data_IF_695875557182
#
_entry.id   IF_695875557182
#
_cell.length_a   1.000
_cell.length_b   1.000
_cell.length_c   1.000
_cell.angle_alpha   90.00
_cell.angle_beta   90.00
_cell.angle_gamma   90.00
#
_symmetry.space_group_name_H-M   'P 1'
#
loop_
_entity.id
_entity.type
_entity.pdbx_description
1 polymer ?
#
# COMPACT_ATOMS: atom_id res chain seq x y z
N UNK A 1 64.98 -14.33 -15.98
CA UNK A 1 63.91 -15.60 -15.93
C UNK A 1 63.02 -15.67 -14.58
N UNK A 2 62.79 -14.59 -14.13
CA UNK A 2 62.88 -14.28 -12.36
C UNK A 2 61.27 -13.04 -12.37
N UNK A 3 61.04 -12.27 -13.58
CA UNK A 3 60.09 -11.21 -13.19
C UNK A 3 58.36 -11.48 -13.61
N UNK A 4 58.43 -13.23 -13.82
CA UNK A 4 56.73 -13.15 -14.44
C UNK A 4 55.75 -13.83 -13.09
N UNK A 5 56.81 -14.47 -12.37
CA UNK A 5 55.74 -15.45 -11.03
C UNK A 5 55.23 -14.30 -10.42
N UNK A 6 56.11 -12.90 -10.12
CA UNK A 6 55.32 -12.07 -9.03
C UNK A 6 54.09 -11.39 -9.41
N UNK A 7 53.57 -11.32 -10.72
CA UNK A 7 52.76 -10.43 -11.51
C UNK A 7 51.13 -10.90 -11.38
N UNK A 8 51.42 -12.85 -11.20
CA UNK A 8 50.32 -13.22 -11.77
C UNK A 8 49.76 -13.93 -9.96
N UNK A 9 50.94 -14.06 -9.45
CA UNK A 9 50.44 -13.92 -7.65
C UNK A 9 49.90 -12.87 -7.22
N UNK A 10 50.19 -11.48 -7.46
CA UNK A 10 49.52 -10.54 -6.98
C UNK A 10 47.86 -10.52 -7.93
N UNK A 11 47.90 -10.48 -8.83
CA UNK A 11 46.77 -10.86 -9.61
C UNK A 11 45.48 -11.82 -8.74
N UNK A 12 46.01 -13.20 -8.35
CA UNK A 12 45.23 -14.42 -7.92
C UNK A 12 44.65 -13.45 -6.68
N UNK A 13 45.74 -12.67 -5.49
CA UNK A 13 45.62 -12.39 -4.21
C UNK A 13 44.50 -11.48 -4.23
N UNK A 14 44.93 -10.25 -5.13
CA UNK A 14 43.40 -9.62 -5.30
C UNK A 14 42.31 -9.79 -5.87
N UNK A 15 42.01 -10.84 -6.70
CA UNK A 15 40.98 -11.21 -7.14
C UNK A 15 40.81 -12.30 -5.76
N UNK A 16 41.32 -13.05 -4.99
CA UNK A 16 40.85 -13.74 -3.84
C UNK A 16 39.84 -12.81 -3.15
N UNK A 17 40.84 -11.28 -2.16
CA UNK A 17 40.46 -9.99 -1.65
C UNK A 17 38.99 -9.64 -2.02
N UNK A 18 38.89 -9.08 -3.64
CA UNK A 18 37.89 -8.85 -4.06
C UNK A 18 36.48 -10.04 -3.90
N UNK A 19 36.52 -11.10 -4.25
CA UNK A 19 35.73 -12.13 -4.36
C UNK A 19 35.21 -12.06 -2.76
N UNK A 20 35.85 -12.18 -1.71
CA UNK A 20 35.86 -12.40 -0.28
C UNK A 20 35.09 -11.12 0.30
N UNK A 21 35.22 -9.87 -0.63
CA UNK A 21 34.52 -8.77 0.14
C UNK A 21 33.47 -8.44 -0.96
N UNK A 22 33.08 -9.06 -2.08
CA UNK A 22 31.60 -9.11 -2.57
C UNK A 22 30.76 -9.93 -2.17
N UNK A 23 31.01 -11.18 -1.56
CA UNK A 23 30.51 -12.06 -0.98
C UNK A 23 30.74 -12.15 0.51
N UNK A 24 30.96 -11.01 1.59
CA UNK A 24 30.92 -10.48 2.58
C UNK A 24 29.84 -9.62 2.55
N UNK A 25 30.08 -8.77 1.60
CA UNK A 25 29.30 -7.81 0.82
C UNK A 25 27.69 -8.45 1.12
N UNK A 26 27.15 -9.00 0.01
CA UNK A 26 26.22 -9.90 0.17
C UNK A 26 25.40 -10.84 0.64
N UNK A 27 26.48 -11.39 1.89
CA UNK A 27 26.47 -11.68 3.27
C UNK A 27 25.23 -10.50 4.09
N UNK A 28 25.88 -9.70 4.31
CA UNK A 28 25.54 -8.47 4.65
C UNK A 28 24.35 -7.87 4.55
N UNK A 29 24.17 -7.83 3.24
CA UNK A 29 22.91 -8.10 2.95
C UNK A 29 21.51 -8.68 2.88
N UNK A 30 21.83 -9.88 2.69
CA UNK A 30 20.91 -11.32 2.90
C UNK A 30 20.59 -11.11 5.01
N UNK A 31 21.79 -10.51 5.77
CA UNK A 31 21.41 -11.06 7.12
C UNK A 31 20.38 -9.75 7.50
N UNK A 32 21.16 -8.76 6.82
CA UNK A 32 20.00 -7.41 6.94
C UNK A 32 18.64 -7.33 6.33
N UNK A 33 18.31 -7.77 5.43
CA UNK A 33 16.80 -8.39 4.92
C UNK A 33 16.03 -8.80 5.98
N UNK A 34 16.76 -9.63 6.16
CA UNK A 34 16.06 -11.04 7.46
C UNK A 34 16.08 -10.22 8.69
N UNK A 35 16.80 -9.67 9.51
CA UNK A 35 16.58 -8.40 10.23
C UNK A 35 15.76 -7.62 10.15
N UNK A 36 15.62 -6.66 8.77
CA UNK A 36 14.64 -5.87 8.74
C UNK A 36 13.16 -6.27 8.60
N UNK A 37 13.08 -7.87 7.79
CA UNK A 37 11.57 -8.07 7.83
C UNK A 37 11.41 -8.61 9.39
N UNK A 38 11.96 -9.18 10.32
CA UNK A 38 11.75 -9.42 11.63
C UNK A 38 11.44 -8.49 12.51
N UNK A 39 12.41 -7.32 12.41
CA UNK A 39 11.99 -6.02 13.09
C UNK A 39 10.60 -5.29 12.70
N UNK A 40 10.45 -5.74 11.21
CA UNK A 40 9.24 -4.77 11.01
C UNK A 40 8.09 -5.68 11.38
N UNK A 41 8.08 -7.01 11.16
CA UNK A 41 6.85 -7.71 11.84
C UNK A 41 6.66 -7.69 13.11
N UNK A 42 7.65 -7.60 13.96
CA UNK A 42 7.78 -7.59 15.46
C UNK A 42 6.70 -6.25 16.09
N UNK A 43 7.35 -4.93 15.13
CA UNK A 43 6.48 -3.37 15.55
C UNK A 43 5.25 -3.56 14.78
N UNK A 44 4.81 -4.24 13.89
CA UNK A 44 3.60 -3.89 13.33
C UNK A 44 2.87 -5.24 13.80
N UNK A 45 3.25 -6.75 14.66
CA UNK A 45 2.04 -7.48 15.82
C UNK A 45 1.88 -7.03 17.04
N UNK A 46 3.01 -5.89 17.23
CA UNK A 46 2.83 -4.40 18.59
C UNK A 46 1.58 -3.89 18.58
N UNK A 47 1.91 -3.22 17.32
CA UNK A 47 0.94 -2.21 17.00
C UNK A 47 -0.41 -2.76 16.84
N UNK A 48 -0.85 -3.40 16.01
CA UNK A 48 -1.88 -4.86 15.63
C UNK A 48 -2.26 -5.41 17.16
N UNK A 49 -1.66 -5.63 17.71
CA UNK A 49 -2.03 -5.95 19.23
C UNK A 49 -3.11 -4.90 20.41
N UNK A 50 -2.44 -3.56 20.12
CA UNK A 50 -2.66 -2.55 20.91
C UNK A 50 -3.93 -1.94 20.05
N UNK A 51 -3.93 -2.36 18.53
CA UNK A 51 -5.50 -1.68 17.72
C UNK A 51 -5.45 -2.07 16.19
N UNK A 52 -6.40 -3.08 16.15
CA UNK A 52 -6.04 -3.88 14.98
C UNK A 52 -6.67 -2.79 13.73
N UNK A 53 -6.86 -1.51 13.98
CA UNK A 53 -6.94 -0.86 12.96
C UNK A 53 -5.93 -0.50 12.18
N UNK A 54 -4.53 -0.40 12.79
CA UNK A 54 -3.52 -0.49 11.98
C UNK A 54 -3.14 -0.96 11.04
N UNK A 55 -3.75 -2.10 10.97
CA UNK A 55 -3.60 -3.04 9.90
C UNK A 55 -3.99 -2.50 8.12
N UNK A 56 -5.54 -2.22 7.96
CA UNK A 56 -6.01 -1.78 7.07
C UNK A 56 -5.22 -0.20 6.75
N UNK A 57 -4.61 0.24 7.86
CA UNK A 57 -3.77 1.97 7.36
C UNK A 57 -2.60 1.77 6.59
N UNK A 58 -1.71 0.78 7.23
CA UNK A 58 -0.78 0.25 6.55
C UNK A 58 -0.97 -0.17 5.10
N UNK A 59 -1.21 -0.62 5.18
CA UNK A 59 -2.00 -1.42 3.76
C UNK A 59 -2.37 -0.03 2.74
N UNK A 60 -3.25 0.85 3.23
CA UNK A 60 -3.37 1.63 2.50
C UNK A 60 -2.22 2.49 2.66
N UNK A 61 -1.45 3.02 3.29
CA UNK A 61 -0.46 4.06 3.10
C UNK A 61 0.43 3.16 2.05
N UNK A 62 0.52 2.31 1.96
CA UNK A 62 1.58 1.57 0.82
C UNK A 62 0.76 1.39 -0.30
N UNK A 63 -0.33 1.26 -0.65
CA UNK A 63 -1.05 1.48 -1.92
C UNK A 63 -0.46 3.40 -2.28
N UNK A 64 -1.65 3.83 -1.22
CA UNK A 64 -1.01 5.81 -1.54
C UNK A 64 0.54 5.82 -1.98
N UNK A 65 1.18 5.08 -1.49
CA UNK A 65 2.65 5.29 -1.71
C UNK A 65 2.97 5.01 -3.18
N UNK A 66 2.54 3.25 -3.77
CA UNK A 66 2.47 3.19 -5.21
C UNK A 66 2.39 3.68 -6.22
N UNK A 67 0.81 4.18 -6.01
CA UNK A 67 0.06 5.09 -7.34
C UNK A 67 0.53 6.43 -7.15
N UNK A 68 1.24 7.05 -6.15
CA UNK A 68 2.14 8.36 -6.71
C UNK A 68 3.89 8.25 -6.92
N UNK A 69 4.09 8.57 -7.84
CA UNK A 69 5.28 8.40 -8.69
C UNK A 69 5.86 6.82 -7.80
N UNK A 70 5.20 5.28 -8.13
CA UNK A 70 5.83 4.58 -7.64
C UNK A 70 6.19 4.51 -6.34
N UNK A 71 6.39 2.95 -5.83
CA UNK A 71 6.60 2.89 -4.29
C UNK A 71 8.30 3.08 -3.70
N UNK A 72 8.10 4.31 -3.67
CA UNK A 72 9.79 5.12 -3.20
C UNK A 72 9.38 5.49 -1.83
N UNK A 73 8.17 5.57 -0.88
CA UNK A 73 7.95 6.41 0.22
C UNK A 73 7.89 7.79 -0.11
N UNK A 74 7.72 8.52 -0.82
CA UNK A 74 7.92 9.86 -1.03
C UNK A 74 6.28 10.23 -0.29
N UNK A 75 5.30 9.41 -0.20
CA UNK A 75 4.33 9.54 0.65
C UNK A 75 4.41 10.00 2.31
N UNK A 76 6.18 9.59 2.51
CA UNK A 76 6.50 9.48 4.03
C UNK A 76 7.01 10.82 4.37
N UNK A 77 7.50 11.85 3.43
CA UNK A 77 7.66 12.93 3.48
C UNK A 77 7.01 14.21 4.12
N UNK A 78 7.60 14.50 4.90
CA UNK A 78 6.92 15.89 5.69
C UNK A 78 7.13 17.45 4.86
N UNK A 79 5.73 17.64 4.64
CA UNK A 79 6.05 19.14 3.92
C UNK A 79 7.51 20.31 4.81
N UNK A 80 7.97 20.74 3.82
CA UNK A 80 9.09 22.21 4.23
C UNK A 80 8.44 23.38 3.68
N UNK A 81 8.93 24.46 3.66
CA UNK A 81 8.13 25.62 3.58
C UNK A 81 8.28 26.32 2.47
N UNK A 82 8.76 25.28 1.72
CA UNK A 82 8.68 25.89 -0.24
C UNK A 82 8.60 24.73 -0.72
N UNK A 83 7.67 23.64 0.04
CA UNK A 83 6.85 22.66 -0.81
C UNK A 83 5.82 22.28 0.25
N UNK A 84 4.69 21.41 -0.20
CA UNK A 84 3.40 21.16 0.48
C UNK A 84 3.84 19.59 0.10
N UNK A 85 4.13 18.55 0.99
CA UNK A 85 4.01 17.18 0.34
C UNK A 85 2.81 16.47 0.30
N UNK A 86 2.70 15.54 -0.09
CA UNK A 86 1.64 14.20 -0.56
C UNK A 86 0.36 13.92 0.51
N UNK A 87 1.89 13.60 2.45
CA UNK A 87 0.77 13.99 3.06
C UNK A 87 -0.43 14.81 3.62
N UNK A 88 0.21 16.12 2.99
CA UNK A 88 -0.85 17.03 3.29
C UNK A 88 -1.97 16.97 2.56
N UNK A 89 -1.83 16.27 1.35
CA UNK A 89 -2.72 16.68 0.07
C UNK A 89 -4.15 15.73 0.84
N UNK A 90 -5.31 16.13 0.01
CA UNK A 90 -6.80 16.08 0.59
C UNK A 90 -7.13 14.44 0.99
N UNK A 91 -6.31 13.81 -0.38
CA UNK A 91 -6.50 12.27 -0.13
C UNK A 91 -6.25 11.51 1.22
N UNK A 92 -5.17 12.41 1.52
CA UNK A 92 -3.55 11.72 2.43
C UNK A 92 -3.86 12.18 4.18
N UNK A 93 -4.84 13.60 3.98
CA UNK A 93 -4.99 13.85 5.51
C UNK A 93 -6.01 12.74 6.05
N UNK A 94 -6.28 11.63 5.75
CA UNK A 94 -6.32 10.11 6.44
C UNK A 94 -5.77 9.31 6.62
N UNK A 95 -4.50 9.18 6.11
CA UNK A 95 -3.56 8.10 6.26
C UNK A 95 -3.08 8.34 8.04
N UNK A 96 -2.46 7.05 8.46
CA UNK A 96 -2.17 6.92 9.49
C UNK A 96 -1.28 5.93 9.62
N UNK A 97 -0.19 5.72 10.65
CA UNK A 97 0.61 4.59 10.59
C UNK A 97 1.90 5.13 10.48
N UNK A 98 1.98 6.16 9.83
CA UNK A 98 3.66 6.98 9.94
C UNK A 98 4.57 6.57 11.25
N UNK A 99 4.12 7.25 12.64
CA UNK A 99 4.52 6.68 13.54
C UNK A 99 5.30 5.32 13.53
N UNK A 100 4.43 4.14 13.13
CA UNK A 100 4.73 2.58 13.14
C UNK A 100 6.12 2.80 12.62
N UNK A 101 6.01 3.20 11.23
CA UNK A 101 7.18 3.42 10.19
C UNK A 101 8.48 4.26 10.87
N UNK A 102 8.28 5.12 10.91
CA UNK A 102 9.23 5.85 12.32
C UNK A 102 9.81 4.83 13.21
N UNK A 103 9.16 4.15 14.28
CA UNK A 103 9.84 3.30 15.00
C UNK A 103 10.43 1.83 14.52
N UNK A 104 10.11 1.31 13.83
CA UNK A 104 10.85 0.60 12.59
C UNK A 104 11.86 1.17 12.27
N UNK A 105 12.28 2.45 11.63
CA UNK A 105 12.90 2.88 10.86
C UNK A 105 14.00 3.15 12.05
N UNK A 106 13.73 3.52 13.69
CA UNK A 106 15.12 3.84 14.50
C UNK A 106 15.34 2.82 14.46
N UNK A 107 14.73 1.50 14.87
CA UNK A 107 15.27 0.07 15.43
C UNK A 107 16.49 -0.62 14.37
N UNK A 108 16.18 0.18 13.11
CA UNK A 108 16.81 -0.44 12.11
C UNK A 108 17.75 -0.07 11.86
N UNK A 109 17.96 1.82 12.48
CA UNK A 109 19.27 2.73 12.37
C UNK A 109 20.21 2.16 13.86
N UNK A 110 19.87 1.56 14.35
CA UNK A 110 20.34 1.10 15.84
C UNK A 110 21.07 -0.17 15.38
N UNK A 111 20.81 -0.75 14.56
CA UNK A 111 21.56 -1.77 14.21
C UNK A 111 23.00 -1.92 13.43
N UNK A 112 23.84 -2.66 14.47
CA UNK A 112 24.90 -1.80 13.75
C UNK A 112 24.90 -3.05 12.20
N UNK A 113 24.45 -3.69 11.88
CA UNK A 113 24.11 -4.81 10.77
C UNK A 113 23.58 -3.97 9.31
N UNK A 114 22.26 -3.11 10.44
CA UNK A 114 21.25 -2.63 8.84
C UNK A 114 21.37 -0.79 9.14
N UNK A 115 22.38 -0.18 9.68
CA UNK A 115 22.46 1.26 9.47
C UNK A 115 22.51 1.79 8.55
N UNK A 116 21.33 2.50 7.80
CA UNK A 116 21.99 3.48 6.28
C UNK A 116 21.68 2.21 5.10
N UNK A 117 20.91 1.18 5.36
CA UNK A 117 20.63 0.15 4.14
C UNK A 117 19.36 -0.35 4.05
N UNK A 118 18.59 -0.09 5.23
CA UNK A 118 16.82 -0.46 4.71
C UNK A 118 16.08 1.04 4.36
N UNK A 119 15.67 0.97 3.10
CA UNK A 119 14.41 2.09 2.67
C UNK A 119 13.60 1.98 3.40
N UNK A 120 12.85 2.93 3.43
CA UNK A 120 11.74 3.35 4.23
C UNK A 120 10.09 2.86 3.14
N UNK A 121 10.15 2.87 1.80
CA UNK A 121 9.77 1.98 0.98
C UNK A 121 9.59 0.88 1.12
N UNK A 122 10.96 0.08 1.58
CA UNK A 122 10.52 -1.50 1.85
C UNK A 122 10.02 -1.81 3.01
N UNK A 123 10.03 -0.85 3.85
CA UNK A 123 9.61 -1.00 5.25
C UNK A 123 7.97 -0.94 5.13
N UNK A 124 7.37 0.39 4.15
CA UNK A 124 6.23 0.38 3.89
C UNK A 124 5.58 -1.10 3.42
N UNK A 125 6.70 -1.77 2.67
CA UNK A 125 6.10 -2.84 1.48
C UNK A 125 6.06 -4.54 2.57
N UNK A 126 7.27 -4.52 3.36
CA UNK A 126 6.84 -5.46 4.75
C UNK A 126 5.88 -5.34 5.80
N UNK A 127 5.43 -4.04 5.95
CA UNK A 127 4.45 -3.02 7.02
C UNK A 127 3.08 -4.26 6.29
N UNK A 128 3.03 -3.49 4.71
CA UNK A 128 1.50 -3.49 4.26
C UNK A 128 1.61 -5.51 4.72
N UNK A 129 2.45 -5.89 4.18
CA UNK A 129 2.13 -7.70 4.20
C UNK A 129 1.94 -8.03 5.70
N UNK A 130 2.55 -8.00 6.54
CA UNK A 130 2.24 -8.56 8.07
C UNK A 130 0.70 -7.97 8.27
N UNK A 131 0.21 -6.56 8.11
CA UNK A 131 -0.87 -6.03 8.23
C UNK A 131 -1.80 -6.67 7.99
N UNK A 132 -2.13 -7.66 6.62
CA UNK A 132 -2.68 -8.46 6.17
C UNK A 132 -2.69 -9.57 6.52
N UNK A 133 -1.38 -10.91 6.65
CA UNK A 133 -1.48 -11.69 7.22
C UNK A 133 -2.04 -11.67 9.09
N UNK A 134 -1.92 -10.46 9.62
CA UNK A 134 -2.53 -10.11 11.16
C UNK A 134 -3.81 -10.28 10.78
N UNK A 135 -4.67 -9.19 9.94
CA UNK A 135 -6.01 -9.75 9.69
C UNK A 135 -6.25 -11.06 9.35
N UNK A 136 -5.38 -11.81 9.20
CA UNK A 136 -5.98 -13.32 8.45
C UNK A 136 -6.11 -13.49 6.82
N UNK A 137 -5.64 -12.56 6.03
CA UNK A 137 -5.32 -13.02 5.10
C UNK A 137 -3.75 -13.37 4.45
N UNK A 138 -3.72 -13.79 3.53
CA UNK A 138 -2.72 -14.52 2.99
C UNK A 138 -1.25 -13.57 2.83
N UNK A 139 -0.23 -14.75 2.94
CA UNK A 139 1.34 -13.99 2.86
C UNK A 139 1.83 -14.10 1.45
N UNK A 140 2.55 -13.10 1.10
CA UNK A 140 3.42 -12.89 -0.09
C UNK A 140 4.84 -13.01 0.33
N UNK A 141 5.43 -13.20 -0.52
CA UNK A 141 7.40 -12.70 -0.84
C UNK A 141 7.37 -11.68 -1.17
N UNK A 142 8.47 -10.70 -0.28
CA UNK A 142 8.36 -8.94 -0.78
C UNK A 142 9.77 -9.06 -0.99
N UNK A 143 10.01 -8.56 -1.65
CA UNK A 143 11.34 -8.54 -2.81
C UNK A 143 11.85 -7.03 -1.98
N UNK A 144 13.23 -6.63 -1.78
CA UNK A 144 14.03 -5.84 -1.06
C UNK A 144 13.87 -5.16 -2.20
N UNK A 145 14.61 -3.63 -1.96
CA UNK A 145 16.03 -2.93 -2.95
C UNK A 145 15.23 -1.81 -3.23
N UNK A 146 13.85 -1.55 -2.71
CA UNK A 146 13.40 -0.11 -3.27
C UNK A 146 14.45 1.16 -2.47
N UNK A 147 14.18 2.45 -3.82
CA UNK A 147 15.21 3.29 -2.97
C UNK A 147 13.98 4.66 -2.59
N UNK A 148 14.14 5.20 -1.80
CA UNK A 148 13.89 6.15 -1.22
C UNK A 148 13.79 7.40 -1.75
N UNK A 149 12.44 8.04 -2.50
CA UNK A 149 11.97 9.06 -3.08
C UNK A 149 12.44 9.81 -2.43
N UNK A 150 13.29 11.22 -3.33
CA UNK A 150 13.56 12.69 -2.58
C UNK A 150 12.68 13.37 -3.34
N UNK A 151 11.50 13.56 -3.41
CA UNK A 151 10.24 14.34 -4.37
C UNK A 151 8.86 13.85 -3.55
N UNK A 152 8.04 14.91 -3.18
CA UNK A 152 7.01 14.67 -2.37
C UNK A 152 6.34 15.49 -2.32
N UNK A 153 5.08 15.72 -3.47
CA UNK A 153 4.58 16.82 -3.83
C UNK A 153 2.62 16.68 -3.83
N UNK A 154 2.04 17.51 -3.24
CA UNK A 154 0.35 17.54 -2.89
C UNK A 154 -0.25 16.73 -4.22
N UNK A 155 0.19 18.24 -5.22
CA UNK A 155 -1.07 18.40 -6.47
C UNK A 155 -0.31 16.89 -7.17
N UNK A 156 0.55 15.83 -6.73
CA UNK A 156 0.91 14.57 -7.64
C UNK A 156 0.32 12.86 -7.23
N UNK A 157 -0.84 13.78 -6.21
CA UNK A 157 -2.01 12.73 -5.18
C UNK A 157 -2.94 13.01 -6.26
N UNK A 158 -3.38 13.42 -7.41
CA UNK A 158 -4.63 13.69 -8.54
C UNK A 158 -4.42 12.20 -9.47
N UNK A 159 -3.13 11.75 -9.15
CA UNK A 159 -2.88 10.35 -9.22
C UNK A 159 -3.77 8.66 -8.73
N UNK A 160 -4.39 9.43 -7.43
CA UNK A 160 -4.86 8.18 -6.73
C UNK A 160 -6.50 8.24 -6.84
N UNK A 161 -7.10 7.22 -7.44
CA UNK A 161 -8.27 6.83 -7.60
C UNK A 161 -9.38 7.56 -6.65
N UNK A 162 -10.58 8.26 -7.36
CA UNK A 162 -11.61 8.85 -6.20
C UNK A 162 -12.54 7.94 -5.85
N UNK A 163 -13.23 7.56 -4.86
CA UNK A 163 -14.43 6.97 -4.47
C UNK A 163 -15.90 6.84 -5.52
N UNK A 164 -15.34 7.94 -6.07
CA UNK A 164 -16.60 8.37 -6.98
C UNK A 164 -16.36 7.85 -8.38
N UNK A 165 -15.10 7.44 -8.80
CA UNK A 165 -15.12 7.09 -10.22
C UNK A 165 -15.69 5.67 -10.73
N UNK A 166 -16.26 5.75 -11.82
CA UNK A 166 -16.78 4.73 -12.48
C UNK A 166 -15.88 3.35 -13.26
N UNK A 167 -16.30 2.55 -13.93
CA UNK A 167 -15.47 1.40 -14.01
C UNK A 167 -14.40 1.68 -15.02
N UNK A 168 -14.82 2.11 -15.76
CA UNK A 168 -14.20 3.46 -16.89
C UNK A 168 -12.49 4.11 -16.11
N UNK A 169 -13.21 5.41 -15.55
CA UNK A 169 -12.18 5.50 -15.01
C UNK A 169 -11.21 5.48 -14.28
N UNK A 170 -11.90 3.24 -12.91
CA UNK A 170 -11.01 2.87 -12.78
C UNK A 170 -9.91 2.15 -13.54
N UNK A 171 -10.59 1.56 -14.57
CA UNK A 171 -9.63 0.98 -15.94
C UNK A 171 -8.43 1.34 -16.16
N UNK A 172 -8.90 3.11 -16.33
CA UNK A 172 -7.75 3.72 -16.76
C UNK A 172 -6.85 4.17 -15.66
N UNK A 173 -7.13 4.45 -14.46
CA UNK A 173 -6.81 4.75 -13.58
C UNK A 173 -5.55 3.72 -13.13
N UNK A 174 -6.07 2.32 -13.42
CA UNK A 174 -4.99 1.16 -13.01
C UNK A 174 -4.24 1.05 -14.08
N UNK A 175 -4.50 0.70 -15.45
CA UNK A 175 -3.74 0.38 -16.51
C UNK A 175 -2.40 1.70 -16.64
N UNK A 176 -2.96 3.10 -15.83
CA UNK A 176 -1.70 3.67 -16.04
C UNK A 176 -0.40 3.78 -15.14
N UNK A 177 -0.40 2.54 -14.06
CA UNK A 177 0.16 1.72 -13.50
C UNK A 177 0.60 0.60 -13.37
N UNK A 178 0.19 0.33 -15.02
CA UNK A 178 0.43 -1.44 -15.70
C UNK A 178 -0.16 -2.67 -14.63
N UNK A 179 -1.07 -1.87 -13.98
CA UNK A 179 -2.49 -3.39 -13.77
C UNK A 179 -3.28 -3.15 -14.16
N UNK A 180 -3.75 -4.16 -14.50
CA UNK A 180 -5.54 -5.19 -15.12
C UNK A 180 -6.80 -4.74 -14.38
N UNK A 181 -7.46 -5.28 -15.37
CA UNK A 181 -8.94 -5.30 -14.58
C UNK A 181 -9.04 -6.38 -14.01
N UNK A 182 -8.22 -7.58 -13.70
CA UNK A 182 -8.23 -8.86 -12.68
C UNK A 182 -7.66 -7.80 -11.40
N UNK A 183 -5.95 -6.88 -11.45
CA UNK A 183 -5.49 -6.26 -10.78
C UNK A 183 -6.65 -5.64 -9.69
N UNK A 184 -7.34 -5.02 -10.28
CA UNK A 184 -8.27 -3.79 -10.10
C UNK A 184 -9.02 -4.52 -8.94
N UNK A 185 -9.72 -5.41 -9.79
CA UNK A 185 -10.92 -6.54 -8.60
C UNK A 185 -10.14 -6.92 -7.91
N UNK A 186 -9.07 -7.55 -7.67
CA UNK A 186 -8.33 -8.13 -6.74
C UNK A 186 -7.93 -7.09 -5.22
N UNK A 187 -7.26 -6.03 -5.85
CA UNK A 187 -7.12 -4.83 -5.19
C UNK A 187 -8.19 -4.28 -4.44
N UNK A 188 -8.96 -4.41 -5.05
CA UNK A 188 -10.57 -3.76 -4.00
C UNK A 188 -11.22 -4.30 -2.98
N UNK A 189 -10.17 -5.61 -2.98
CA UNK A 189 -10.80 -6.64 -1.82
C UNK A 189 -10.08 -6.59 -0.99
N UNK A 190 -8.86 -5.35 -0.65
CA UNK A 190 -8.53 -4.92 0.23
C UNK A 190 -9.53 -3.97 1.07
N UNK A 191 -10.93 -3.32 1.05
CA UNK A 191 -11.71 -3.03 1.71
C UNK A 191 -12.58 -3.63 2.03
N UNK A 192 -12.28 -5.16 2.54
CA UNK A 192 -12.77 -6.47 3.53
C UNK A 192 -12.24 -5.55 5.14
N UNK A 193 -11.61 -4.80 5.23
CA UNK A 193 -10.70 -4.38 6.23
C UNK A 193 -10.91 -2.77 6.14
N UNK A 194 -11.04 -2.25 7.69
CA UNK A 194 -10.88 -1.26 7.90
C UNK A 194 -12.54 -0.35 7.53
N UNK A 195 -11.96 1.35 8.06
CA UNK A 195 -12.85 1.96 8.07
C UNK A 195 -12.98 3.55 6.93
N UNK A 196 -14.47 3.78 6.25
CA UNK A 196 -14.44 4.92 5.94
C UNK A 196 -14.94 6.41 6.21
N UNK A 197 -14.41 7.36 6.48
CA UNK A 197 -15.31 8.64 6.21
C UNK A 197 -16.46 9.24 5.58
N UNK A 198 -17.50 9.67 6.21
CA UNK A 198 -18.84 10.05 5.66
C UNK A 198 -18.64 10.68 4.76
N UNK A 199 -17.18 11.35 4.65
CA UNK A 199 -17.19 12.12 3.14
C UNK A 199 -17.10 11.48 1.68
N UNK A 200 -16.20 10.22 2.16
CA UNK A 200 -15.76 9.46 1.00
C UNK A 200 -16.91 9.47 0.21
N UNK A 201 -18.83 8.96 0.47
CA UNK A 201 -19.20 8.08 -0.30
C UNK A 201 -20.50 9.04 0.26
N UNK A 202 -20.92 9.99 1.03
CA UNK A 202 -22.08 10.74 1.09
C UNK A 202 -22.46 11.11 0.16
N UNK A 203 -22.23 11.61 -1.08
CA UNK A 203 -22.74 11.71 -2.39
C UNK A 203 -23.83 10.87 -2.71
N UNK A 204 -23.20 9.66 -2.50
CA UNK A 204 -24.31 8.74 -3.01
C UNK A 204 -25.42 8.34 -1.77
N UNK A 205 -25.47 9.36 -0.77
CA UNK A 205 -26.57 9.09 0.22
C UNK A 205 -27.33 10.33 -0.03
N UNK A 206 -26.80 11.38 -0.35
CA UNK A 206 -27.95 12.61 -0.39
C UNK A 206 -27.83 13.40 -1.34
N UNK A 207 -26.48 13.41 -2.74
CA UNK A 207 -26.45 14.06 -3.70
C UNK A 207 -25.84 13.38 -4.61
N UNK A 208 -26.45 12.50 -5.23
CA UNK A 208 -25.88 11.54 -6.18
C UNK A 208 -25.44 11.99 -8.10
N UNK A 209 -26.77 12.39 -8.14
CA UNK A 209 -26.73 13.28 -9.50
C UNK A 209 -27.68 14.24 -9.18
N UNK A 210 -27.98 15.44 -10.67
CA UNK A 210 -28.98 15.96 -10.27
C UNK A 210 -30.46 15.79 -10.51
N UNK A 211 -30.68 14.23 -10.94
CA UNK A 211 -32.03 13.77 -10.61
C UNK A 211 -32.11 12.90 -10.01
N UNK A 212 -31.37 12.46 -9.12
CA UNK A 212 -31.26 11.35 -8.31
C UNK A 212 -30.60 11.56 -7.12
N UNK A 213 -31.13 11.89 -6.04
CA UNK A 213 -30.27 11.98 -4.28
C UNK A 213 -29.90 11.02 -3.86
N UNK A 214 -30.54 9.75 -4.32
CA UNK A 214 -29.47 8.69 -3.62
C UNK A 214 -28.96 7.86 -4.84
N UNK A 215 -27.82 7.42 -4.85
CA UNK A 215 -27.52 6.16 -5.55
C UNK A 215 -28.21 4.83 -5.94
N UNK A 216 -28.75 4.89 -6.92
CA UNK A 216 -30.12 3.85 -6.82
C UNK A 216 -29.44 2.12 -7.11
N UNK A 217 -27.95 2.45 -7.59
CA UNK A 217 -26.96 1.30 -7.24
C UNK A 217 -26.37 0.70 -5.70
N UNK A 218 -27.14 1.70 -5.15
CA UNK A 218 -27.21 1.37 -3.14
C UNK A 218 -28.20 0.43 -2.68
N UNK A 219 -27.82 -0.26 -2.10
CA UNK A 219 -29.34 -1.06 -1.52
C UNK A 219 -30.12 0.35 -0.65
N UNK A 220 -31.12 0.03 -0.94
CA UNK A 220 -32.27 1.38 -0.12
C UNK A 220 -32.14 0.82 1.36
N UNK A 221 -31.98 -0.28 2.22
CA UNK A 221 -31.89 -0.19 3.74
C UNK A 221 -30.99 -0.26 4.08
N UNK A 222 -29.75 -0.92 3.30
CA UNK A 222 -28.12 -0.45 3.53
C UNK A 222 -27.81 1.45 3.69
N UNK A 223 -28.39 1.27 2.74
CA UNK A 223 -28.37 3.73 2.65
C UNK A 223 -29.05 3.91 3.56
N UNK A 224 -30.53 3.40 4.40
CA UNK A 224 -31.12 3.61 5.34
C UNK A 224 -30.04 3.57 6.61
N UNK A 225 -29.53 2.28 6.93
CA UNK A 225 -28.44 2.52 8.00
C UNK A 225 -27.35 3.46 8.11
N UNK A 226 -26.58 3.75 6.71
CA UNK A 226 -25.84 4.29 6.42
C UNK A 226 -26.18 5.85 6.92
N UNK A 227 -27.32 6.63 6.47
CA UNK A 227 -27.63 7.61 6.93
C UNK A 227 -28.00 8.04 8.08
N UNK A 228 -28.43 6.91 9.08
CA UNK A 228 -27.96 6.74 10.44
C UNK A 228 -26.60 7.16 11.71
N UNK A 229 -26.10 6.56 10.41
CA UNK A 229 -24.01 6.86 10.94
C UNK A 229 -23.77 8.13 10.29
N UNK A 230 -24.11 8.49 9.42
CA UNK A 230 -23.45 9.34 8.49
C UNK A 230 -25.07 10.17 8.28
N UNK A 231 -25.34 11.55 8.78
CA UNK A 231 -26.74 12.49 9.06
C UNK A 231 -26.29 13.77 8.24
N UNK A 232 -26.93 14.48 7.38
CA UNK A 232 -26.52 15.48 6.69
C UNK A 232 -25.64 16.94 7.84
N UNK A 233 -24.42 16.45 7.09
CA UNK A 233 -23.49 17.72 7.45
C UNK A 233 -22.35 17.15 8.40
N UNK A 234 -22.45 15.98 8.92
CA UNK A 234 -21.33 15.10 9.46
C UNK A 234 -20.76 14.34 8.71
N UNK A 235 -19.52 14.74 7.88
CA UNK A 235 -18.68 14.33 7.21
C UNK A 235 -17.95 13.60 7.93
N UNK A 236 -17.33 13.35 9.12
CA UNK A 236 -16.55 13.31 10.09
C UNK A 236 -16.51 11.78 10.51
N UNK A 237 -17.87 11.46 10.91
CA UNK A 237 -17.81 10.23 11.25
C UNK A 237 -17.28 9.24 10.45
N UNK A 238 -17.12 7.95 10.89
CA UNK A 238 -16.47 6.63 10.08
C UNK A 238 -17.34 5.64 10.00
N UNK A 239 -17.62 4.66 9.35
CA UNK A 239 -18.46 3.63 9.26
C UNK A 239 -17.33 2.36 8.86
N UNK A 240 -17.14 1.30 9.03
CA UNK A 240 -16.67 -0.04 8.48
C UNK A 240 -17.23 -0.22 6.59
N UNK A 241 -15.91 -0.22 6.35
CA UNK A 241 -15.73 -0.85 5.06
C UNK A 241 -16.74 -1.64 4.71
N UNK A 242 -16.25 -3.22 5.19
CA UNK A 242 -16.94 -4.18 5.27
C UNK A 242 -17.88 -4.24 6.45
N UNK A 243 -19.58 -4.01 6.52
CA UNK A 243 -20.44 -4.38 7.58
C UNK A 243 -20.82 -5.61 8.58
N UNK A 244 -19.87 -6.93 7.68
CA UNK A 244 -19.99 -7.85 8.25
C UNK A 244 -19.13 -8.01 9.03
N UNK A 245 -17.47 -8.37 8.58
CA UNK A 245 -16.43 -8.90 9.20
C UNK A 245 -15.39 -7.60 8.89
N UNK A 246 -15.72 -6.04 9.63
CA UNK A 246 -14.32 -5.04 9.61
C UNK A 246 -13.40 -5.55 9.99
N UNK A 247 -13.12 -6.35 10.37
CA UNK A 247 -11.54 -6.50 11.14
C UNK A 247 -10.78 -7.82 10.62
N UNK A 248 -11.16 -8.46 9.49
CA UNK A 248 -10.98 -9.93 8.91
C UNK A 248 -10.58 -9.45 7.60
N UNK A 249 -9.97 -10.14 6.88
CA UNK A 249 -9.40 -9.87 5.72
C UNK A 249 -9.60 -11.78 4.93
N UNK A 250 -11.12 -11.15 4.65
CA UNK A 250 -12.00 -12.18 3.76
C UNK A 250 -12.63 -11.39 2.31
N UNK A 251 -13.22 -12.70 2.06
CA UNK A 251 -14.20 -12.56 0.83
C UNK A 251 -15.62 -11.64 0.93
N UNK A 252 -15.62 -11.43 2.15
CA UNK A 252 -17.50 -10.37 2.46
C UNK A 252 -17.46 -9.65 1.71
N UNK A 253 -16.51 -8.54 1.57
CA UNK A 253 -16.11 -7.45 0.59
C UNK A 253 -16.86 -7.88 -0.41
N UNK A 254 -16.78 -9.21 -0.92
CA UNK A 254 -17.64 -9.17 -2.54
C UNK A 254 -19.10 -9.83 -2.57
N UNK A 255 -19.62 -10.46 -1.76
CA UNK A 255 -20.52 -10.64 -1.03
C UNK A 255 -21.50 -9.45 -0.75
N UNK A 256 -20.72 -8.02 -0.08
CA UNK A 256 -21.69 -7.01 0.13
C UNK A 256 -22.04 -6.75 -0.85
N UNK A 257 -21.20 -6.23 -2.20
CA UNK A 257 -20.85 -5.62 -3.31
C UNK A 257 -21.66 -6.62 -4.25
N UNK A 258 -21.98 -7.51 -4.00
CA UNK A 258 -23.43 -8.34 -4.78
C UNK A 258 -24.33 -7.65 -4.29
N UNK A 259 -24.68 -7.42 -3.05
CA UNK A 259 -25.74 -7.31 -2.32
C UNK A 259 -25.70 -5.69 -2.91
N UNK A 260 -25.22 -5.88 -3.52
CA UNK A 260 -25.49 -3.88 -3.77
C UNK A 260 -24.81 -2.93 -2.23
N UNK A 261 -24.25 -3.62 -1.41
CA UNK A 261 -23.87 -3.16 -0.10
C UNK A 261 -22.27 -2.57 0.03
N UNK A 262 -21.70 -2.30 -1.29
CA UNK A 262 -20.22 -1.98 -1.19
C UNK A 262 -20.73 -0.76 -1.13
N UNK A 263 -19.48 -0.35 -0.53
CA UNK A 263 -20.01 1.23 0.32
C UNK A 263 -19.30 1.99 -0.86
N UNK A 264 -18.37 2.41 -1.40
CA UNK A 264 -17.70 3.38 -2.74
C UNK A 264 -18.48 3.12 -3.89
N UNK A 265 -19.04 4.28 -4.21
CA UNK A 265 -19.22 3.81 -5.71
C UNK A 265 -18.19 3.44 -6.45
N UNK A 266 -16.63 3.27 -6.64
CA UNK A 266 -16.14 2.30 -6.98
C UNK A 266 -16.01 0.93 -6.66
N UNK A 267 -16.64 0.69 -5.83
CA UNK A 267 -16.94 -0.69 -5.50
C UNK A 267 -18.32 -1.21 -6.29
N UNK A 268 -19.41 -0.38 -5.68
CA UNK A 268 -20.39 -0.63 -6.98
C UNK A 268 -20.12 -0.93 -8.27
N UNK A 269 -18.90 -0.23 -9.03
CA UNK A 269 -18.56 -0.16 -10.28
C UNK A 269 -18.12 -1.33 -10.30
N UNK A 270 -17.67 -2.15 -9.78
CA UNK A 270 -17.21 -3.34 -10.17
C UNK A 270 -18.50 -4.33 -10.39
N UNK A 271 -19.62 -3.97 -10.82
CA UNK A 271 -20.64 -4.84 -11.10
C UNK A 271 -20.88 -4.29 -12.39
N UNK A 272 -20.98 -3.36 -12.91
CA UNK A 272 -20.93 -2.00 -14.37
C UNK A 272 -20.75 -3.17 -15.53
N UNK A 273 -19.60 -4.56 -15.47
CA UNK A 273 -19.64 -5.07 -16.60
C UNK A 273 -20.27 -6.86 -16.22
N UNK A 274 -20.35 -8.29 -17.04
CA UNK A 274 -20.44 -9.17 -16.93
C UNK A 274 -18.78 -9.82 -16.33
N UNK A 275 -17.97 -9.33 -17.25
CA UNK A 275 -16.70 -9.92 -16.91
C UNK A 275 -16.35 -9.14 -15.02
N UNK A 276 -16.09 -7.97 -15.33
CA UNK A 276 -16.05 -7.95 -13.83
C UNK A 276 -17.24 -8.62 -12.60
N UNK A 277 -18.51 -8.52 -12.92
CA UNK A 277 -19.40 -9.19 -12.11
C UNK A 277 -18.87 -10.45 -11.90
N UNK A 278 -18.94 -11.41 -12.91
CA UNK A 278 -18.25 -12.67 -12.76
C UNK A 278 -17.09 -13.28 -11.68
N UNK A 279 -15.95 -11.63 -12.13
CA UNK A 279 -15.14 -12.78 -11.57
C UNK A 279 -15.25 -12.06 -9.49
N UNK A 280 -16.20 -10.75 -9.08
CA UNK A 280 -16.61 -10.85 -8.28
C UNK A 280 -17.71 -11.88 -7.25
N UNK A 281 -18.56 -12.33 -8.41
CA UNK A 281 -19.12 -13.47 -8.08
C UNK A 281 -17.97 -14.42 -7.88
N UNK A 282 -16.88 -14.67 -8.26
CA UNK A 282 -15.67 -15.97 -8.47
C UNK A 282 -15.25 -15.82 -6.89
N UNK A 283 -15.09 -14.69 -6.59
CA UNK A 283 -13.97 -14.14 -5.04
C UNK A 283 -15.38 -14.13 -4.40
N UNK A 284 -16.55 -14.43 -4.22
CA UNK A 284 -17.71 -13.89 -3.30
C UNK A 284 -17.34 -15.22 -2.69
N UNK A 285 -17.64 -16.21 -4.06
CA UNK A 285 -17.73 -17.56 -2.69
C UNK A 285 -16.05 -18.93 -2.99
N UNK A 286 -15.15 -18.32 -3.11
CA UNK A 286 -13.93 -18.39 -3.22
C UNK A 286 -12.75 -17.87 -2.39
N UNK A 287 -12.31 -17.76 -1.23
CA UNK A 287 -11.38 -17.55 -0.64
C UNK A 287 -9.72 -17.89 -1.23
N UNK A 288 -9.84 -19.16 -1.69
CA UNK A 288 -8.83 -19.67 -2.94
C UNK A 288 -8.41 -18.91 -3.76
N UNK A 289 -8.92 -18.41 -4.59
CA UNK A 289 -8.84 -17.69 -6.13
C UNK A 289 -8.86 -16.56 -5.81
N UNK A 290 -9.51 -15.40 -4.93
CA UNK A 290 -9.12 -14.69 -4.11
C UNK A 290 -8.13 -14.04 -4.02
N UNK A 291 -7.42 -14.93 -2.72
CA UNK A 291 -5.89 -14.94 -2.40
C UNK A 291 -5.27 -15.28 -3.30
N UNK A 292 -5.13 -15.75 -4.07
CA UNK A 292 -4.21 -16.35 -5.06
C UNK A 292 -3.77 -14.71 -6.21
N UNK A 293 -5.00 -14.11 -6.66
CA UNK A 293 -5.12 -13.13 -7.39
C UNK A 293 -4.62 -11.77 -6.57
N UNK A 294 -5.13 -11.91 -5.32
CA UNK A 294 -4.83 -10.53 -4.40
C UNK A 294 -2.92 -10.30 -4.15
N UNK A 295 -2.71 -11.97 -4.02
CA UNK A 295 -1.37 -12.35 -4.00
C UNK A 295 -0.42 -11.59 -4.77
N UNK A 296 -0.52 -11.88 -6.24
CA UNK A 296 -0.62 -11.63 -7.81
C UNK A 296 -0.43 -10.18 -7.78
N UNK A 297 -1.25 -9.48 -7.67
CA UNK A 297 -2.05 -8.33 -8.00
C UNK A 297 -0.91 -7.46 -6.99
N UNK A 298 -0.77 -7.62 -5.57
CA UNK A 298 0.08 -6.92 -4.61
C UNK A 298 0.98 -6.44 -4.63
N UNK A 299 1.95 -7.88 -5.10
CA UNK A 299 2.96 -7.80 -5.73
C UNK A 299 3.33 -7.19 -6.62
N UNK A 300 2.82 -7.13 -7.61
CA UNK A 300 2.58 -6.48 -9.28
C UNK A 300 2.49 -4.99 -9.00
N UNK A 301 1.81 -4.81 -7.76
CA UNK A 301 1.79 -3.04 -7.56
C UNK A 301 2.93 -2.69 -6.73
N UNK A 302 3.17 -3.48 -5.64
CA UNK A 302 4.47 -3.37 -5.12
C UNK A 302 5.80 -3.31 -6.14
N UNK A 303 5.65 -3.74 -7.07
CA UNK A 303 7.05 -3.07 -7.93
C UNK A 303 6.88 -2.12 -9.46
N UNK A 304 5.54 -1.10 -8.70
CA UNK A 304 5.88 -0.24 -10.09
C UNK A 304 6.91 0.41 -9.29
N UNK A 305 7.68 1.11 -10.49
CA UNK A 305 8.76 2.09 -10.15
C UNK A 305 8.31 3.26 -10.36
N UNK A 306 9.28 4.10 -10.12
CA UNK A 306 9.48 5.63 -9.83
C UNK A 306 10.09 5.44 -11.35
N UNK A 307 9.54 7.08 -11.45
CA UNK A 307 9.34 7.92 -13.43
C UNK A 307 11.00 7.47 -13.88
N UNK A 308 11.31 6.97 -14.76
CA UNK A 308 12.75 6.62 -15.21
C UNK A 308 13.61 7.64 -15.00
N UNK A 309 14.60 7.89 -14.89
CA UNK A 309 15.51 8.59 -13.58
C UNK A 309 15.67 9.17 -12.69
N UNK A 310 14.69 8.62 -11.97
CA UNK A 310 14.33 9.27 -10.92
C UNK A 310 15.68 8.57 -9.91
N UNK A 311 16.23 9.68 -8.93
CA UNK A 311 16.95 9.47 -7.93
C UNK A 311 16.70 9.19 -6.66
N UNK A 312 16.94 8.25 -6.02
CA UNK A 312 16.83 7.76 -4.67
C UNK A 312 17.62 7.42 -3.61
N UNK A 313 17.41 7.31 -2.35
CA UNK A 313 18.37 7.18 -1.50
C UNK A 313 17.81 5.84 -0.86
N UNK A 314 18.58 5.83 0.59
CA UNK A 314 18.29 5.10 1.92
C UNK A 314 18.13 6.25 2.80
N UNK A 315 17.09 6.92 2.99
CA UNK A 315 16.42 7.93 4.51
C UNK A 315 17.19 7.50 5.54
N UNK A 316 17.78 8.32 6.42
CA UNK A 316 18.11 8.03 7.74
C UNK A 316 16.76 8.01 9.03
N UNK A 317 15.96 8.72 8.14
CA UNK A 317 14.43 9.40 8.54
C UNK A 317 13.59 9.44 7.62
N UNK A 318 12.66 8.81 7.91
CA UNK A 318 11.57 8.17 6.69
C UNK A 318 11.15 10.02 6.51
N UNK A 319 10.78 10.94 6.86
CA UNK A 319 10.34 12.16 7.56
C UNK A 319 10.72 13.24 6.38
N UNK A 320 11.66 12.96 6.35
CA UNK A 320 13.21 14.43 5.54
C UNK A 320 14.28 13.56 4.55
N UNK A 321 14.14 14.32 3.20
CA UNK A 321 15.25 13.53 2.48
C UNK A 321 17.12 13.63 3.21
N UNK A 322 17.73 12.99 3.00
CA UNK A 322 19.03 13.29 3.87
C UNK A 322 19.78 14.14 3.34
N UNK A 323 20.50 15.20 4.50
CA UNK A 323 21.41 15.96 4.11
C UNK A 323 21.98 16.06 2.64
N UNK A 324 22.23 16.65 1.82
CA UNK A 324 23.51 16.61 0.83
C UNK A 324 25.16 17.04 1.52
#
# INVERSE_FOLDING_TARGET
MAMRCGKVLLATILCLFLGASSAQGELVEAICNTLAQVIVKDEVTKAFNANSTVAPALLRLHFHDCFVRGCDGSVLLDSTPDNTAEKDAPPNKTLRGFEIIDAIKQRLENSTICAGKVSCADILTYASRDSVVLAGGPFWPVTAGRKDGIISRANETSALPSPRLNLTGLLANFAANNLTEDDLIALSGAHTIGHAHCGSFSNRLYSFNATTPQDPSLNSTYAGQLKESCPVGNLNSTVPMDPVTPDKFDTTYYSDVLLNEGLFQSDAALLSTPSTADKVRLYAGNTTAFNDDFVNSIIKMGAIAPPAGSYGEVRVNCRVVNPL
#
